data_IF_386184215705
#
_entry.id   IF_386184215705
#
_cell.length_a   1.000
_cell.length_b   1.000
_cell.length_c   1.000
_cell.angle_alpha   90.00
_cell.angle_beta   90.00
_cell.angle_gamma   90.00
#
_symmetry.space_group_name_H-M   'P 1'
#
loop_
_entity.id
_entity.type
_entity.pdbx_description
1 polymer ?
#
# COMPACT_ATOMS: atom_id res chain seq x y z
N UNK A 1 -20.78 -10.90 -13.51
CA UNK A 1 -21.10 -10.08 -12.08
C UNK A 1 -19.56 -9.07 -11.71
N UNK A 2 -19.66 -7.66 -11.50
CA UNK A 2 -18.40 -6.86 -11.16
C UNK A 2 -17.80 -7.86 -10.09
N UNK A 3 -16.15 -7.97 -10.03
CA UNK A 3 -15.44 -8.52 -9.00
C UNK A 3 -14.77 -7.21 -8.40
N UNK A 4 -14.83 -7.15 -7.31
CA UNK A 4 -14.58 -6.14 -5.94
C UNK A 4 -12.97 -6.62 -5.76
N UNK A 5 -12.10 -5.66 -5.22
CA UNK A 5 -10.81 -6.03 -4.61
C UNK A 5 -11.42 -6.65 -3.23
N UNK A 6 -10.51 -7.67 -2.58
CA UNK A 6 -10.54 -8.05 -1.02
C UNK A 6 -9.79 -7.26 -0.36
N UNK A 7 -10.26 -7.10 1.26
CA UNK A 7 -9.45 -5.72 1.82
C UNK A 7 -7.88 -6.62 1.72
N UNK A 8 -6.64 -5.86 1.70
CA UNK A 8 -5.39 -6.37 2.02
C UNK A 8 -5.52 -6.20 3.49
N UNK A 9 -4.17 -7.15 3.78
CA UNK A 9 -3.55 -7.00 5.46
C UNK A 9 -3.04 -5.52 5.79
N UNK A 10 -3.46 -5.34 6.71
CA UNK A 10 -3.27 -3.68 7.03
C UNK A 10 -1.55 -2.82 6.95
N UNK A 11 -0.89 -3.61 7.07
CA UNK A 11 0.31 -3.52 7.42
C UNK A 11 0.30 -2.78 5.83
N UNK A 12 0.02 -3.14 4.53
CA UNK A 12 0.01 -2.77 3.29
C UNK A 12 -0.11 -0.94 2.88
N UNK A 13 -0.64 -0.75 4.00
CA UNK A 13 -0.90 0.59 4.08
C UNK A 13 0.01 1.66 4.53
N UNK A 14 0.84 0.92 5.72
CA UNK A 14 2.16 1.15 6.00
C UNK A 14 3.14 1.19 4.79
N UNK A 15 3.32 -0.08 4.02
CA UNK A 15 4.15 -0.32 3.15
C UNK A 15 3.80 0.47 2.06
N UNK A 16 2.76 1.46 1.50
CA UNK A 16 2.54 2.10 0.74
C UNK A 16 2.67 3.70 1.06
N UNK A 17 2.65 4.17 2.05
CA UNK A 17 3.24 5.28 3.04
C UNK A 17 4.68 5.34 2.32
N UNK A 18 5.47 4.31 2.67
CA UNK A 18 6.94 4.13 3.10
C UNK A 18 7.18 3.76 1.30
N UNK A 19 6.24 3.43 0.52
CA UNK A 19 7.15 3.98 -1.22
C UNK A 19 6.92 5.27 -1.40
N UNK A 20 6.01 5.70 -1.01
CA UNK A 20 5.79 7.86 -1.06
C UNK A 20 6.84 8.33 -1.09
N UNK A 21 6.99 8.30 0.21
CA UNK A 21 8.14 8.76 1.11
C UNK A 21 9.71 8.19 0.40
N UNK A 22 9.85 7.30 0.09
CA UNK A 22 10.82 6.94 -0.57
C UNK A 22 11.05 7.36 -2.16
N UNK A 23 10.09 7.95 -2.69
CA UNK A 23 10.45 8.37 -3.87
C UNK A 23 10.13 7.18 -5.05
N UNK A 24 9.46 6.15 -4.60
CA UNK A 24 9.29 4.88 -5.11
C UNK A 24 7.82 4.64 -5.77
N UNK A 25 7.26 6.04 -5.87
CA UNK A 25 6.21 5.44 -7.14
C UNK A 25 6.22 6.73 -8.01
N UNK A 26 5.69 6.62 -9.41
CA UNK A 26 6.04 7.57 -10.78
C UNK A 26 4.56 7.33 -10.86
N UNK A 27 4.22 8.28 -10.75
CA UNK A 27 2.55 8.50 -11.73
C UNK A 27 2.44 9.30 -13.24
N UNK A 28 1.58 8.76 -13.95
CA UNK A 28 1.98 9.00 -15.30
C UNK A 28 0.50 8.99 -15.65
N UNK A 29 -0.69 10.01 -15.27
CA UNK A 29 -2.17 9.97 -15.59
C UNK A 29 -3.08 8.72 -14.99
N UNK A 30 -3.33 7.95 -15.26
CA UNK A 30 -4.12 6.69 -15.07
C UNK A 30 -3.54 5.74 -14.42
N UNK A 31 -2.13 5.76 -15.01
CA UNK A 31 -1.02 4.70 -14.82
C UNK A 31 0.22 4.89 -13.52
N UNK A 32 0.58 3.71 -12.85
CA UNK A 32 1.42 4.50 -11.88
C UNK A 32 2.77 2.80 -11.85
N UNK A 33 4.13 3.52 -12.08
CA UNK A 33 5.16 1.95 -11.48
C UNK A 33 5.36 2.39 -10.05
N UNK A 34 5.32 1.27 -9.18
CA UNK A 34 5.86 1.10 -8.12
C UNK A 34 6.86 0.72 -8.04
N UNK A 35 8.27 0.77 -7.32
CA UNK A 35 9.81 -0.27 -7.03
C UNK A 35 9.55 -0.74 -5.93
N UNK A 36 9.80 -1.78 -5.38
CA UNK A 36 9.90 -2.63 -4.28
C UNK A 36 11.00 -1.77 -3.57
N UNK A 37 10.72 -1.83 -2.30
CA UNK A 37 11.58 -1.60 -1.55
C UNK A 37 13.33 -1.83 -1.26
N UNK A 38 13.40 -3.11 -2.34
CA UNK A 38 14.76 -3.64 -2.68
C UNK A 38 15.35 -2.81 -4.21
N UNK A 39 14.49 -2.55 -4.64
CA UNK A 39 14.64 -1.81 -6.25
C UNK A 39 14.46 -3.02 -7.29
N UNK A 40 14.29 -4.49 -7.22
CA UNK A 40 14.58 -5.31 -7.76
C UNK A 40 13.13 -5.21 -8.71
N UNK A 41 12.07 -5.18 -8.14
CA UNK A 41 11.05 -5.30 -9.00
C UNK A 41 10.30 -3.70 -9.09
N UNK A 42 9.91 -3.59 -10.26
CA UNK A 42 8.63 -2.72 -10.69
C UNK A 42 7.30 -3.21 -10.98
N UNK A 43 6.53 -2.74 -10.36
CA UNK A 43 5.08 -3.00 -10.33
C UNK A 43 3.99 -2.17 -11.21
N UNK A 44 3.10 -2.66 -12.00
CA UNK A 44 2.54 -1.98 -12.93
C UNK A 44 1.02 -1.11 -12.37
N UNK A 45 0.57 -0.31 -12.06
CA UNK A 45 -1.07 0.23 -11.63
C UNK A 45 -1.45 0.69 -12.89
N UNK A 46 -3.24 0.43 -12.93
CA UNK A 46 -3.51 1.12 -13.75
C UNK A 46 -5.19 1.23 -13.15
N UNK A 47 -5.63 2.41 -13.01
CA UNK A 47 -6.66 3.00 -12.81
C UNK A 47 -7.61 3.63 -13.89
N UNK A 48 -8.73 2.86 -14.30
CA UNK A 48 -9.58 3.64 -14.92
C UNK A 48 -10.69 4.04 -14.43
N UNK A 49 -11.18 5.65 -14.26
CA UNK A 49 -12.57 6.31 -13.85
C UNK A 49 -13.51 5.46 -14.09
N UNK A 50 -14.70 5.13 -12.57
CA UNK A 50 -14.46 6.09 -11.54
C UNK A 50 -13.71 5.00 -10.48
N UNK A 51 -13.89 3.63 -11.04
CA UNK A 51 -13.18 2.62 -9.40
C UNK A 51 -13.02 1.41 -9.98
N UNK A 52 -12.39 1.30 -11.34
CA UNK A 52 -12.17 -0.02 -11.96
C UNK A 52 -9.77 0.03 -11.33
N UNK A 53 -9.51 -1.00 -10.91
CA UNK A 53 -7.96 -0.93 -10.64
C UNK A 53 -7.52 -2.00 -11.03
N UNK A 54 -6.40 -2.24 -11.59
CA UNK A 54 -6.15 -2.89 -11.58
C UNK A 54 -4.08 -3.10 -11.30
N UNK A 55 -3.38 -3.51 -10.42
CA UNK A 55 -2.35 -4.26 -10.03
C UNK A 55 -1.84 -5.44 -10.30
N UNK A 56 -0.07 -5.44 -10.56
CA UNK A 56 0.35 -6.52 -11.12
C UNK A 56 1.46 -7.39 -10.13
N UNK A 57 1.30 -6.90 -8.54
CA UNK A 57 1.57 -7.59 -7.82
C UNK A 57 1.13 -9.04 -7.05
N UNK A 58 2.60 -9.14 -6.79
CA UNK A 58 1.77 -10.34 -6.02
C UNK A 58 0.65 -10.68 -4.90
N UNK A 59 0.18 -9.78 -4.62
CA UNK A 59 -0.61 -9.64 -3.63
C UNK A 59 -2.93 -9.25 -4.35
N UNK A 60 -2.38 -8.81 -5.09
CA UNK A 60 -3.43 -8.65 -6.31
C UNK A 60 -3.35 -9.58 -6.86
N UNK A 61 -2.42 -10.44 -7.74
CA UNK A 61 -2.16 -11.44 -8.84
C UNK A 61 -2.77 -12.67 -8.06
N UNK A 62 -2.41 -12.54 -6.30
CA UNK A 62 -2.34 -14.63 -6.27
C UNK A 62 -3.28 -14.07 -5.03
N UNK A 63 -3.20 -13.40 -4.10
CA UNK A 63 -4.37 -13.09 -2.83
C UNK A 63 -5.41 -12.30 -3.48
N UNK A 64 -5.40 -11.48 -4.70
CA UNK A 64 -7.18 -10.75 -5.24
C UNK A 64 -7.32 -9.69 -4.05
N UNK A 65 -6.41 -9.08 -3.46
CA UNK A 65 -6.62 -7.48 -2.62
C UNK A 65 -5.63 -6.59 -3.27
N UNK A 66 -5.90 -5.03 -2.77
CA UNK A 66 -4.90 -4.14 -3.51
C UNK A 66 -3.26 -3.97 -2.39
N UNK A 67 -2.39 -4.39 -3.18
CA UNK A 67 -1.36 -4.22 -2.78
C UNK A 67 -0.62 -3.07 -2.43
N UNK A 68 0.47 -2.69 -1.76
CA UNK A 68 0.89 -1.26 -1.32
C UNK A 68 1.24 -0.36 -2.60
N UNK A 69 1.43 -1.01 -4.06
CA UNK A 69 1.76 -0.73 -5.08
C UNK A 69 0.21 0.56 -5.44
N UNK A 70 -0.82 -0.35 -5.78
CA UNK A 70 -2.05 0.56 -5.78
C UNK A 70 -3.01 1.31 -4.79
N UNK A 71 -2.29 0.72 -3.37
CA UNK A 71 -2.90 2.04 -2.28
C UNK A 71 -1.71 3.27 -2.44
N UNK A 72 -0.83 3.16 -2.41
CA UNK A 72 -0.12 4.20 -2.85
C UNK A 72 -0.22 5.32 -3.99
N UNK A 73 -0.34 4.28 -5.29
CA UNK A 73 -1.32 4.96 -6.08
C UNK A 73 -2.42 5.72 -5.86
N UNK A 74 -3.27 5.29 -5.50
CA UNK A 74 -4.36 5.79 -4.95
C UNK A 74 -4.17 6.84 -3.86
N UNK A 75 -3.74 6.45 -3.26
CA UNK A 75 -3.15 8.24 -1.96
C UNK A 75 -2.60 9.17 -2.61
N UNK A 76 -1.65 9.10 -3.55
CA UNK A 76 -1.30 10.46 -4.59
C UNK A 76 -2.31 10.73 -5.89
N UNK A 77 -3.13 10.09 -6.14
CA UNK A 77 -4.60 10.40 -6.87
C UNK A 77 -5.70 11.09 -5.57
N UNK A 78 -5.34 11.44 -4.94
CA UNK A 78 -6.05 12.16 -3.66
C UNK A 78 -7.73 11.24 -3.25
N UNK A 79 -7.50 9.81 -3.95
CA UNK A 79 -9.42 8.81 -3.69
C UNK A 79 -8.91 8.31 -2.28
N UNK A 80 -7.72 8.08 -1.44
CA UNK A 80 -7.37 7.10 -0.25
C UNK A 80 -6.77 8.33 0.42
N UNK A 81 -6.80 8.24 2.32
CA UNK A 81 -6.30 9.13 3.00
C UNK A 81 -4.87 9.05 2.67
N UNK A 82 -4.11 10.27 2.91
CA UNK A 82 -2.31 10.38 3.13
C UNK A 82 -2.19 11.14 4.04
N UNK A 83 -0.99 10.58 4.74
CA UNK A 83 -0.52 11.16 5.97
C UNK A 83 0.97 11.34 5.65
N UNK A 84 1.32 12.26 5.43
CA UNK A 84 2.95 13.33 5.08
C UNK A 84 3.69 12.88 6.46
N UNK A 85 3.41 13.55 7.60
CA UNK A 85 4.39 12.91 8.65
C UNK A 85 4.72 11.39 8.94
N UNK A 86 3.31 10.57 9.02
CA UNK A 86 3.36 8.86 9.00
C UNK A 86 4.48 8.75 7.99
N UNK A 87 4.41 9.19 6.50
CA UNK A 87 4.94 8.59 5.62
C UNK A 87 6.52 8.80 5.67
N UNK A 88 6.78 10.00 6.06
CA UNK A 88 8.23 10.48 6.38
C UNK A 88 9.01 9.95 7.78
N UNK A 89 8.34 9.58 8.58
CA UNK A 89 8.30 8.40 9.70
C UNK A 89 9.28 7.05 8.95
N UNK A 90 8.25 6.51 8.19
CA UNK A 90 8.10 5.26 7.85
C UNK A 90 9.43 4.91 6.48
N UNK A 91 10.06 5.96 5.88
CA UNK A 91 11.20 6.41 4.97
C UNK A 91 12.12 5.43 5.33
N UNK A 92 12.88 4.60 4.15
CA UNK A 92 14.10 3.25 4.43
C UNK A 92 13.63 1.95 5.15
N UNK A 93 12.41 1.97 4.87
CA UNK A 93 12.15 0.77 5.81
C UNK A 93 12.33 -0.61 4.55
N UNK A 94 12.92 -1.32 5.08
CA UNK A 94 13.18 -2.50 4.09
C UNK A 94 12.34 -3.19 4.15
N UNK A 95 11.06 -3.04 4.06
CA UNK A 95 9.93 -4.05 3.78
C UNK A 95 10.10 -5.19 3.19
N UNK A 96 10.53 -5.55 2.04
CA UNK A 96 11.22 -7.11 2.13
C UNK A 96 11.21 -7.43 2.75
N UNK A 97 12.90 -7.33 3.23
CA UNK A 97 13.42 -8.26 3.88
C UNK A 97 13.22 -8.34 5.30
N UNK A 98 12.28 -7.55 5.95
CA UNK A 98 11.35 -7.64 7.46
C UNK A 98 10.67 -8.52 7.00
N UNK A 99 9.24 -8.62 6.00
CA UNK A 99 8.74 -9.66 5.56
C UNK A 99 8.97 -11.31 5.31
N UNK A 100 9.99 -11.13 4.62
CA UNK A 100 10.91 -12.38 4.73
C UNK A 100 11.13 -12.95 5.20
N UNK A 101 11.73 -11.96 6.79
CA UNK A 101 13.30 -12.87 7.48
C UNK A 101 11.86 -13.31 8.85
N UNK A 102 10.38 -12.61 8.86
CA UNK A 102 9.38 -12.44 10.31
C UNK A 102 8.39 -13.50 9.60
N UNK A 103 7.96 -13.28 8.71
CA UNK A 103 7.13 -13.98 8.10
C UNK A 103 5.49 -13.72 8.92
N UNK A 104 5.44 -12.90 9.46
CA UNK A 104 4.32 -12.53 10.40
C UNK A 104 4.13 -11.05 10.60
N UNK A 105 3.12 -10.20 10.19
CA UNK A 105 2.90 -8.79 9.61
C UNK A 105 2.97 -8.33 10.90
N UNK A 106 1.90 -9.13 11.89
CA UNK A 106 1.99 -8.09 13.01
C UNK A 106 3.33 -7.98 13.96
N UNK A 107 4.48 -8.95 13.67
CA UNK A 107 5.41 -8.90 14.28
C UNK A 107 6.30 -7.66 13.74
N UNK A 108 6.35 -7.88 12.60
CA UNK A 108 7.01 -6.66 11.38
C UNK A 108 6.28 -5.17 11.61
N UNK A 109 4.99 -5.38 12.35
CA UNK A 109 4.40 -3.97 12.05
C UNK A 109 4.85 -3.60 13.74
N UNK A 110 4.86 -4.23 14.25
CA UNK A 110 5.47 -3.97 16.04
C UNK A 110 6.84 -3.59 16.22
N UNK A 111 7.83 -4.33 15.15
CA UNK A 111 8.85 -3.97 15.01
C UNK A 111 9.04 -2.51 14.77
N UNK A 112 8.26 -2.19 13.59
CA UNK A 112 8.03 -0.91 13.03
C UNK A 112 8.07 0.65 13.68
N UNK A 113 7.23 -0.13 14.48
CA UNK A 113 6.29 1.05 15.50
C UNK A 113 7.15 1.33 16.43
N UNK A 114 7.94 0.38 17.19
CA UNK A 114 9.26 0.35 18.20
C UNK A 114 9.91 1.32 17.65
N UNK A 115 10.99 0.76 16.54
CA UNK A 115 12.25 1.48 15.86
C UNK A 115 11.38 2.42 15.67
N UNK A 116 11.07 3.36 15.18
CA UNK A 116 10.44 4.66 14.35
C UNK A 116 9.82 5.25 15.44
N UNK A 117 9.41 4.87 16.99
CA UNK A 117 8.63 5.64 18.15
C UNK A 117 7.55 6.08 17.76
N UNK A 118 6.51 5.08 16.98
CA UNK A 118 5.15 5.40 16.69
C UNK A 118 4.10 5.31 17.66
N UNK A 119 3.19 6.40 17.43
CA UNK A 119 1.83 6.06 18.57
C UNK A 119 1.15 4.58 17.71
N UNK A 120 1.18 3.21 17.98
CA UNK A 120 0.23 2.46 17.76
C UNK A 120 -1.02 2.95 17.61
N UNK A 121 -1.82 3.62 18.79
CA UNK A 121 -3.49 4.67 18.23
C UNK A 121 -3.22 5.01 17.31
N UNK A 122 -2.95 5.84 16.27
CA UNK A 122 -2.62 6.70 15.87
C UNK A 122 -2.40 6.19 14.70
N UNK A 123 -1.49 4.92 14.03
CA UNK A 123 -1.29 4.28 12.87
C UNK A 123 -2.44 3.33 12.84
N UNK A 124 -3.19 2.65 13.70
CA UNK A 124 -4.00 2.02 13.89
C UNK A 124 -5.87 2.51 13.39
N UNK A 125 -5.51 4.11 14.18
CA UNK A 125 -6.77 4.88 13.36
C UNK A 125 -6.69 5.18 11.54
N UNK A 126 -5.21 5.35 11.35
CA UNK A 126 -4.77 5.76 9.95
C UNK A 126 -5.19 4.46 8.94
N UNK A 127 -4.88 3.37 9.53
CA UNK A 127 -5.15 1.82 8.74
C UNK A 127 -6.52 1.81 8.48
N UNK A 128 -7.12 2.05 9.60
CA UNK A 128 -8.74 1.44 9.57
C UNK A 128 -9.68 2.82 8.30
N UNK A 129 -8.77 3.76 8.22
CA UNK A 129 -9.48 5.18 7.37
C UNK A 129 -9.19 4.55 6.27
N UNK A 130 -7.92 4.12 5.85
CA UNK A 130 -7.41 3.75 4.67
C UNK A 130 -8.08 2.53 3.93
N UNK A 131 -8.43 1.11 4.78
CA UNK A 131 -9.01 0.30 4.85
C UNK A 131 -10.57 0.42 4.55
N UNK A 132 -11.20 1.23 5.43
CA UNK A 132 -12.69 1.47 4.94
C UNK A 132 -12.74 2.29 3.35
N UNK A 133 -11.76 3.30 2.89
CA UNK A 133 -11.44 3.81 1.63
C UNK A 133 -11.51 2.88 0.42
N UNK A 134 -10.98 1.50 1.07
CA UNK A 134 -11.11 0.14 0.13
C UNK A 134 -11.75 -0.44 -0.08
N UNK A 135 -13.23 -0.92 0.82
CA UNK A 135 -14.21 -1.70 1.69
C UNK A 135 -15.32 -1.92 0.20
N UNK A 136 -15.16 -2.58 -0.40
CA UNK A 136 -16.35 -2.44 -1.66
C UNK A 136 -16.11 -1.17 -2.36
N UNK A 137 -15.28 -0.58 -2.07
CA UNK A 137 -15.02 0.73 -3.53
C UNK A 137 -14.67 0.60 -4.84
N UNK A 138 -13.76 -0.59 -4.41
CA UNK A 138 -12.65 -0.95 -6.10
C UNK A 138 -13.07 -2.05 -6.58
N UNK A 139 -13.33 -1.97 -8.24
CA UNK A 139 -13.68 -3.40 -8.63
C UNK A 139 -12.39 -3.59 -9.43
N UNK A 140 -12.29 -4.66 -10.10
CA UNK A 140 -11.52 -5.19 -10.86
C UNK A 140 -11.32 -4.69 -12.43
N UNK A 141 -10.40 -4.46 -12.69
CA UNK A 141 -10.38 -3.80 -14.13
C UNK A 141 -9.61 -5.08 -14.69
N UNK A 142 -10.52 -5.58 -16.21
CA UNK A 142 -10.03 -6.87 -16.48
C UNK A 142 -8.63 -6.77 -17.71
#
# INVERSE_FOLDING_TARGET
>A
MEEFWKLPPKIKVLEALGAIADGRVSVENNKARVSSSTGEKNYTVIFQPPDRIKSDDNGSVFKGYLGYPAIAFLMLKGLLPYDEQLAEKLKGIPWKELNEKYKDYRKVEFIILKQRRLDQKRVETFEKEVLQGIKRKWKKLA
#
